data_IF_506227851394
#
_entry.id   IF_506227851394
#
_cell.length_a   1.000
_cell.length_b   1.000
_cell.length_c   1.000
_cell.angle_alpha   90.00
_cell.angle_beta   90.00
_cell.angle_gamma   90.00
#
_symmetry.space_group_name_H-M   'P 1'
#
loop_
_entity.id
_entity.type
_entity.pdbx_description
1 polymer ?
#
# COMPACT_ATOMS: atom_id res chain seq x y z
N UNK A 1 -5.27 -9.61 -19.49
CA UNK A 1 -5.19 -8.88 -20.86
C UNK A 1 -5.76 -7.87 -20.26
N UNK A 2 -5.04 -6.27 -19.96
CA UNK A 2 -5.47 -5.08 -19.41
C UNK A 2 -6.03 -4.34 -21.05
N UNK A 3 -7.32 -4.70 -21.27
CA UNK A 3 -7.80 -3.78 -22.18
C UNK A 3 -7.69 -2.50 -22.58
N UNK A 4 -6.15 -2.18 -23.27
CA UNK A 4 -5.98 -1.14 -23.04
C UNK A 4 -6.87 0.15 -24.01
N UNK A 5 -8.31 1.21 -23.54
CA UNK A 5 -8.86 1.91 -24.01
C UNK A 5 -8.50 2.86 -25.44
N UNK A 6 -8.59 3.00 -26.65
CA UNK A 6 -8.03 3.20 -27.45
C UNK A 6 -7.85 4.76 -27.49
N UNK A 7 -6.81 4.83 -28.07
CA UNK A 7 -6.12 6.76 -28.32
C UNK A 7 -6.79 6.87 -29.55
N UNK A 8 -8.33 6.72 -29.62
CA UNK A 8 -9.16 6.84 -30.83
C UNK A 8 -9.77 8.03 -30.52
N UNK A 9 -10.34 8.47 -29.59
CA UNK A 9 -10.80 9.56 -28.94
C UNK A 9 -10.30 10.90 -28.98
N UNK A 10 -9.05 10.82 -29.27
CA UNK A 10 -8.33 12.10 -29.21
C UNK A 10 -8.09 13.11 -30.15
N UNK A 11 -8.24 11.97 -31.22
CA UNK A 11 -8.22 11.84 -32.62
C UNK A 11 -9.25 12.60 -33.15
N UNK A 12 -9.92 12.15 -32.96
CA UNK A 12 -11.26 12.31 -33.73
C UNK A 12 -12.02 14.36 -33.00
N UNK A 13 -11.93 14.44 -31.40
CA UNK A 13 -11.99 15.95 -31.39
C UNK A 13 -11.35 17.22 -32.39
N UNK A 14 -9.81 16.53 -33.02
CA UNK A 14 -9.47 17.14 -33.79
C UNK A 14 -10.20 18.06 -35.25
N UNK A 15 -10.55 16.88 -35.61
CA UNK A 15 -11.61 17.37 -37.08
C UNK A 15 -12.63 17.84 -37.08
N UNK A 16 -13.41 17.87 -35.70
CA UNK A 16 -14.61 18.82 -35.45
C UNK A 16 -14.00 20.10 -35.73
N UNK A 17 -12.93 21.19 -35.14
CA UNK A 17 -12.54 22.16 -34.90
C UNK A 17 -11.36 22.45 -36.39
N UNK A 18 -10.90 21.73 -37.04
CA UNK A 18 -10.49 22.34 -38.17
C UNK A 18 -11.62 23.20 -39.39
N UNK A 19 -12.74 22.45 -39.88
CA UNK A 19 -13.58 22.88 -40.49
C UNK A 19 -13.81 24.50 -40.42
N UNK A 20 -13.22 25.07 -39.49
CA UNK A 20 -13.99 26.46 -39.14
C UNK A 20 -12.64 27.44 -39.12
N UNK A 21 -12.20 28.08 -39.78
CA UNK A 21 -11.00 29.14 -40.01
C UNK A 21 -11.15 29.68 -37.88
N UNK A 22 -9.78 29.48 -37.88
CA UNK A 22 -9.51 29.92 -36.55
C UNK A 22 -9.63 31.23 -36.22
N UNK A 23 -10.42 31.37 -34.85
CA UNK A 23 -10.87 32.66 -34.18
C UNK A 23 -9.67 33.59 -34.77
N UNK A 24 -8.47 33.37 -34.83
CA UNK A 24 -7.61 34.47 -35.01
C UNK A 24 -7.86 35.07 -36.25
N UNK A 25 -7.51 33.87 -37.28
CA UNK A 25 -8.18 34.17 -38.96
C UNK A 25 -9.37 35.32 -39.07
N UNK A 26 -10.34 35.19 -38.14
CA UNK A 26 -11.30 35.62 -38.47
C UNK A 26 -11.47 37.28 -38.04
N UNK A 27 -10.94 37.24 -36.91
CA UNK A 27 -10.21 38.58 -36.70
C UNK A 27 -9.66 39.91 -36.86
N UNK A 28 -8.87 38.92 -38.21
CA UNK A 28 -7.70 39.45 -38.80
C UNK A 28 -8.52 39.83 -40.03
N UNK A 29 -9.20 39.00 -40.46
CA UNK A 29 -9.77 39.63 -41.79
C UNK A 29 -11.11 40.71 -40.88
N UNK A 30 -11.56 40.29 -39.82
CA UNK A 30 -12.65 41.91 -40.23
C UNK A 30 -11.92 42.84 -39.45
N UNK A 31 -10.89 42.90 -38.52
CA UNK A 31 -9.91 44.11 -38.91
C UNK A 31 -9.54 44.75 -40.13
N UNK A 32 -8.97 44.23 -40.49
CA UNK A 32 -8.38 43.99 -42.24
C UNK A 32 -9.86 45.28 -43.28
N UNK A 33 -10.94 44.09 -43.03
CA UNK A 33 -12.48 45.42 -43.64
C UNK A 33 -12.85 46.36 -43.05
N UNK A 34 -12.46 46.19 -41.78
CA UNK A 34 -13.01 47.78 -40.83
C UNK A 34 -11.91 48.91 -41.34
N UNK A 35 -10.54 48.68 -41.33
CA UNK A 35 -9.77 49.48 -42.05
C UNK A 35 -9.90 49.52 -43.07
N UNK A 36 -9.75 48.89 -44.20
CA UNK A 36 -10.40 49.28 -45.74
C UNK A 36 -11.53 50.38 -45.99
N UNK A 37 -12.79 49.98 -45.12
CA UNK A 37 -14.02 50.73 -44.96
C UNK A 37 -13.34 52.17 -44.42
N UNK A 38 -12.57 52.22 -43.42
CA UNK A 38 -12.63 53.63 -42.42
C UNK A 38 -11.41 54.38 -44.08
N UNK A 39 -10.86 53.34 -44.65
CA UNK A 39 -9.61 54.37 -45.66
C UNK A 39 -10.67 54.64 -46.88
N UNK A 40 -11.43 54.06 -47.35
CA UNK A 40 -12.43 54.28 -48.52
C UNK A 40 -13.67 55.81 -47.83
N UNK A 41 -13.68 55.48 -46.98
CA UNK A 41 -14.83 56.59 -46.09
C UNK A 41 -13.46 58.07 -46.48
N UNK A 42 -12.24 58.02 -46.04
CA UNK A 42 -11.65 58.86 -46.35
C UNK A 42 -11.24 59.59 -47.56
N UNK A 43 -10.93 58.43 -48.74
CA UNK A 43 -11.16 58.61 -50.28
C UNK A 43 -12.40 59.09 -50.85
N UNK A 44 -13.92 59.00 -50.46
CA UNK A 44 -14.68 59.53 -50.71
C UNK A 44 -14.49 60.56 -50.10
N UNK A 45 -14.21 61.02 -48.99
CA UNK A 45 -14.55 62.52 -48.62
C UNK A 45 -13.61 63.35 -49.00
N UNK A 46 -12.17 63.07 -49.28
CA UNK A 46 -11.29 63.85 -50.63
C UNK A 46 -11.87 63.90 -51.67
N UNK A 47 -12.87 63.19 -52.33
CA UNK A 47 -12.68 63.27 -53.76
C UNK A 47 -14.48 64.42 -53.95
N UNK A 48 -15.00 64.22 -52.59
CA UNK A 48 -16.53 64.65 -52.84
C UNK A 48 -16.33 66.69 -52.38
N UNK A 49 -15.24 66.73 -51.10
CA UNK A 49 -15.43 67.58 -50.62
C UNK A 49 -14.08 68.23 -50.27
N UNK A 50 -14.24 69.86 -50.60
CA UNK A 50 -12.86 70.53 -49.84
C UNK A 50 -12.54 70.34 -48.47
N UNK A 51 -13.45 69.95 -47.23
CA UNK A 51 -13.07 69.65 -46.08
C UNK A 51 -13.08 68.35 -45.72
N UNK A 52 -11.57 67.86 -46.11
CA UNK A 52 -11.38 66.64 -45.68
C UNK A 52 -10.64 66.16 -44.50
N UNK A 53 -9.73 67.02 -43.53
CA UNK A 53 -9.42 67.24 -42.55
C UNK A 53 -9.99 67.07 -41.30
N UNK A 54 -11.31 66.86 -40.88
CA UNK A 54 -11.90 66.32 -39.99
C UNK A 54 -12.03 64.91 -40.00
N UNK A 55 -12.20 64.65 -41.18
CA UNK A 55 -12.93 63.00 -41.48
C UNK A 55 -11.65 62.01 -41.37
N UNK A 56 -10.47 62.89 -41.87
CA UNK A 56 -9.09 61.86 -41.42
C UNK A 56 -8.59 61.90 -39.84
N UNK A 57 -9.48 62.83 -39.06
CA UNK A 57 -8.94 62.52 -37.59
C UNK A 57 -9.83 61.30 -37.34
N UNK A 58 -11.12 61.31 -37.82
CA UNK A 58 -11.92 60.12 -36.92
C UNK A 58 -11.65 58.87 -37.49
N UNK A 59 -11.13 58.94 -38.75
CA UNK A 59 -10.77 57.63 -39.71
C UNK A 59 -9.22 57.09 -38.32
N UNK A 60 -8.06 58.09 -38.50
CA UNK A 60 -6.99 57.60 -37.15
C UNK A 60 -7.51 57.12 -35.78
N UNK A 61 -8.56 57.51 -35.26
CA UNK A 61 -9.13 56.77 -34.40
C UNK A 61 -9.48 55.66 -34.12
N UNK A 62 -10.61 55.81 -35.22
CA UNK A 62 -10.77 54.38 -35.77
C UNK A 62 -9.87 53.40 -36.25
N UNK A 63 -8.80 53.51 -36.85
CA UNK A 63 -7.48 52.79 -36.98
C UNK A 63 -6.95 52.41 -35.49
N UNK A 64 -6.70 53.24 -34.64
CA UNK A 64 -6.19 53.23 -33.27
C UNK A 64 -6.96 52.25 -32.64
N UNK A 65 -8.01 52.49 -32.43
CA UNK A 65 -8.89 51.53 -31.48
C UNK A 65 -9.24 50.36 -32.12
N UNK A 66 -9.26 49.74 -34.03
CA UNK A 66 -9.04 48.63 -34.38
C UNK A 66 -7.75 48.05 -34.15
N UNK A 67 -6.79 48.41 -34.20
CA UNK A 67 -5.45 48.07 -33.69
C UNK A 67 -5.56 47.69 -32.06
N UNK A 68 -5.83 48.47 -31.29
CA UNK A 68 -5.81 47.91 -29.87
C UNK A 68 -6.99 46.68 -29.53
N UNK A 69 -7.82 47.15 -29.93
CA UNK A 69 -9.12 45.83 -29.93
C UNK A 69 -7.86 44.39 -30.55
N UNK A 70 -7.64 44.72 -31.55
CA UNK A 70 -7.26 43.55 -32.29
C UNK A 70 -6.10 42.55 -31.63
N UNK A 71 -4.87 44.22 -30.58
CA UNK A 71 -4.10 43.19 -29.89
C UNK A 71 -4.34 42.43 -28.94
N UNK A 72 -5.44 43.36 -28.22
CA UNK A 72 -5.95 42.58 -26.57
C UNK A 72 -6.95 41.51 -27.29
N UNK A 73 -7.26 41.50 -28.04
CA UNK A 73 -8.30 40.18 -28.87
C UNK A 73 -7.60 38.97 -29.17
N UNK A 74 -6.08 39.22 -29.54
CA UNK A 74 -5.40 38.24 -30.10
C UNK A 74 -4.63 37.78 -28.60
N UNK A 75 -4.85 38.39 -27.24
CA UNK A 75 -3.73 37.74 -26.05
C UNK A 75 -5.07 36.44 -25.22
N UNK A 76 -6.25 37.03 -25.40
CA UNK A 76 -7.62 36.18 -24.77
C UNK A 76 -7.29 34.68 -25.66
N UNK A 77 -7.42 35.06 -27.23
CA UNK A 77 -6.98 33.81 -28.29
C UNK A 77 -5.79 33.11 -27.71
N UNK A 78 -4.99 33.20 -27.33
CA UNK A 78 -3.34 32.82 -27.23
C UNK A 78 -3.81 32.22 -25.49
N UNK A 79 -4.41 32.79 -24.93
CA UNK A 79 -4.68 32.28 -23.69
C UNK A 79 -5.44 31.01 -24.02
N UNK A 80 -6.33 31.10 -24.62
CA UNK A 80 -7.28 29.68 -24.81
C UNK A 80 -6.64 29.21 -25.54
N UNK A 81 -5.50 29.00 -26.59
CA UNK A 81 -4.93 27.91 -27.12
C UNK A 81 -3.69 27.18 -26.01
N UNK A 82 -3.34 27.98 -25.49
CA UNK A 82 -2.76 27.60 -23.79
C UNK A 82 -3.55 26.57 -22.92
N UNK A 83 -3.86 27.11 -22.55
CA UNK A 83 -5.69 26.44 -21.90
C UNK A 83 -6.14 25.32 -23.10
N UNK A 84 -6.17 25.45 -24.25
CA UNK A 84 -6.55 23.61 -24.95
C UNK A 84 -5.10 22.86 -24.94
N UNK A 85 -4.27 23.27 -24.82
CA UNK A 85 -2.74 22.79 -25.18
C UNK A 85 -2.66 21.79 -23.72
N UNK A 86 -2.83 22.76 -22.89
CA UNK A 86 -2.33 21.78 -21.33
C UNK A 86 -3.77 20.97 -21.57
N UNK A 87 -5.22 21.24 -21.66
CA UNK A 87 -6.25 19.96 -21.03
C UNK A 87 -5.61 19.05 -22.46
N UNK A 88 -4.87 19.30 -23.49
CA UNK A 88 -4.20 17.87 -23.99
C UNK A 88 -3.47 16.81 -23.34
N UNK A 89 -2.39 17.58 -22.49
CA UNK A 89 -1.48 17.05 -21.69
C UNK A 89 -2.54 16.28 -20.82
N UNK A 90 -3.02 17.10 -20.18
CA UNK A 90 -3.89 16.52 -18.79
C UNK A 90 -4.55 15.22 -19.28
N UNK A 91 -5.57 15.42 -20.53
CA UNK A 91 -5.98 14.11 -20.93
C UNK A 91 -4.97 12.58 -21.46
N UNK A 92 -3.57 12.98 -21.40
CA UNK A 92 -2.70 11.82 -21.42
C UNK A 92 -2.49 11.59 -20.11
N UNK A 93 -2.41 12.63 -19.08
CA UNK A 93 -2.05 11.86 -17.87
C UNK A 93 -1.41 12.76 -17.06
N UNK A 94 -0.94 14.29 -17.86
CA UNK A 94 0.37 14.75 -17.51
C UNK A 94 -0.47 16.47 -17.12
N UNK A 95 -0.35 15.83 -15.35
CA UNK A 95 -0.75 17.15 -15.12
C UNK A 95 -0.01 18.50 -13.81
N UNK A 96 1.14 18.54 -14.60
CA UNK A 96 1.93 19.90 -13.85
C UNK A 96 2.02 20.69 -14.89
N UNK A 97 1.26 20.71 -16.12
CA UNK A 97 1.02 21.88 -17.00
C UNK A 97 0.53 23.25 -15.84
N UNK A 98 0.86 24.23 -16.04
CA UNK A 98 0.71 25.81 -15.66
C UNK A 98 0.46 26.78 -16.49
N UNK A 99 -0.81 27.46 -16.68
CA UNK A 99 -0.94 28.73 -17.42
C UNK A 99 -0.35 30.22 -16.78
N UNK A 100 0.41 30.52 -16.37
CA UNK A 100 1.50 31.65 -15.71
C UNK A 100 0.86 33.20 -16.53
N UNK A 101 0.48 33.12 -17.87
CA UNK A 101 0.34 34.42 -18.75
C UNK A 101 -1.02 34.68 -19.00
N UNK A 102 -1.63 34.80 -17.70
CA UNK A 102 -3.14 34.92 -17.89
C UNK A 102 -3.51 36.10 -16.98
N UNK A 103 -3.07 36.95 -16.28
CA UNK A 103 -3.37 38.50 -15.05
C UNK A 103 -4.01 39.51 -16.33
N UNK A 104 -4.93 39.84 -15.89
CA UNK A 104 -5.37 41.08 -16.53
C UNK A 104 -6.43 40.41 -17.28
N UNK A 105 -6.69 38.95 -17.87
CA UNK A 105 -7.52 38.75 -19.25
C UNK A 105 -8.71 38.88 -18.81
N UNK A 106 -9.98 39.15 -17.51
CA UNK A 106 -11.07 39.33 -17.22
C UNK A 106 -11.34 37.58 -17.13
N UNK A 107 -12.35 37.22 -18.11
CA UNK A 107 -13.12 36.08 -17.40
C UNK A 107 -12.11 35.19 -17.52
N UNK A 108 -12.00 35.36 -19.29
CA UNK A 108 -10.39 34.39 -19.64
C UNK A 108 -9.46 33.74 -18.95
N UNK A 109 -9.02 35.02 -18.12
CA UNK A 109 -7.62 34.72 -17.01
C UNK A 109 -8.23 34.15 -15.89
N UNK A 110 -9.90 34.27 -15.92
CA UNK A 110 -10.22 33.46 -14.32
C UNK A 110 -10.29 31.98 -14.67
N UNK A 111 -10.92 31.44 -16.03
CA UNK A 111 -10.81 30.48 -16.23
C UNK A 111 -9.58 29.31 -16.38
N UNK A 112 -8.11 30.13 -17.08
CA UNK A 112 -7.20 29.67 -16.61
C UNK A 112 -6.30 29.54 -15.21
N UNK A 113 -6.92 30.52 -14.55
CA UNK A 113 -6.30 30.16 -13.11
C UNK A 113 -7.23 28.98 -12.31
N UNK A 114 -8.90 29.13 -12.25
CA UNK A 114 -9.60 28.11 -11.64
C UNK A 114 -8.98 26.52 -12.42
N UNK A 115 -8.75 26.03 -13.49
CA UNK A 115 -8.17 25.29 -14.80
C UNK A 115 -6.20 24.68 -13.63
N UNK A 116 -5.67 25.76 -13.62
CA UNK A 116 -4.47 25.40 -12.82
C UNK A 116 -5.00 25.26 -11.48
N UNK A 117 -5.84 25.62 -10.52
CA UNK A 117 -6.37 25.02 -9.24
C UNK A 117 -6.51 23.58 -9.42
N UNK A 118 -7.15 23.82 -10.48
CA UNK A 118 -7.95 22.59 -10.49
C UNK A 118 -6.99 21.27 -10.98
N UNK A 119 -5.94 20.96 -11.73
CA UNK A 119 -4.79 20.24 -12.23
C UNK A 119 -4.17 20.53 -10.72
N UNK A 120 -3.92 21.34 -10.19
CA UNK A 120 -2.67 21.40 -8.68
C UNK A 120 -3.72 20.20 -7.73
N UNK A 121 -4.98 20.34 -7.41
CA UNK A 121 -5.72 19.78 -6.51
C UNK A 121 -5.53 18.08 -7.34
N UNK A 122 -5.49 17.95 -8.22
CA UNK A 122 -5.76 16.53 -9.09
C UNK A 122 -4.25 16.22 -9.03
N UNK A 123 -2.92 16.97 -9.12
CA UNK A 123 -1.79 16.29 -8.61
C UNK A 123 -1.74 15.83 -7.30
N UNK A 124 -1.41 16.50 -6.58
CA UNK A 124 -1.72 16.37 -4.78
C UNK A 124 -2.71 15.28 -4.71
N UNK A 125 -3.72 15.07 -4.89
CA UNK A 125 -4.49 13.60 -4.93
C UNK A 125 -3.38 12.53 -5.53
N UNK A 126 -3.52 12.47 -6.76
CA UNK A 126 -2.33 11.26 -7.23
C UNK A 126 -1.18 10.96 -6.74
N UNK A 127 -0.11 12.43 -6.08
CA UNK A 127 0.67 12.04 -5.59
C UNK A 127 0.35 11.41 -3.92
N UNK A 128 -0.17 11.92 -3.39
CA UNK A 128 -0.82 11.69 -2.13
C UNK A 128 -0.92 9.13 -2.26
N UNK A 129 -1.70 9.31 -3.18
CA UNK A 129 -2.45 7.78 -3.17
C UNK A 129 -0.96 7.42 -3.76
N UNK A 130 -0.36 7.58 -4.87
CA UNK A 130 0.93 6.97 -5.72
C UNK A 130 2.01 6.58 -4.14
N UNK A 131 2.14 7.68 -3.16
CA UNK A 131 3.33 7.76 -2.32
C UNK A 131 2.72 6.75 -1.26
N UNK A 132 1.43 6.80 -0.94
CA UNK A 132 1.64 5.55 -0.13
C UNK A 132 1.37 4.57 0.01
N UNK A 133 0.44 3.90 -1.16
CA UNK A 133 0.47 2.51 -2.10
C UNK A 133 2.36 2.01 -2.30
N UNK A 134 3.26 3.16 -2.61
CA UNK A 134 4.88 2.59 -2.81
C UNK A 134 5.46 2.38 -0.97
N UNK A 135 4.91 3.16 0.26
CA UNK A 135 5.55 2.60 1.03
C UNK A 135 4.75 1.39 1.45
N UNK A 136 3.45 1.11 1.53
CA UNK A 136 2.74 -0.38 1.23
C UNK A 136 2.73 -1.55 1.09
N UNK A 137 3.34 -0.89 -0.59
CA UNK A 137 4.03 -2.18 -1.23
C UNK A 137 5.53 -2.57 -0.56
N UNK A 138 5.91 -2.05 0.31
CA UNK A 138 7.15 -2.36 1.08
C UNK A 138 6.92 -2.71 2.42
N UNK A 139 5.58 -3.00 3.01
CA UNK A 139 5.14 -3.29 4.38
C UNK A 139 5.34 -2.41 4.95
N UNK A 140 5.77 -1.15 4.51
CA UNK A 140 5.53 0.35 5.05
C UNK A 140 4.01 0.69 5.87
N UNK A 141 3.54 0.94 6.45
CA UNK A 141 2.45 1.39 6.71
C UNK A 141 2.38 2.94 7.41
N UNK A 142 3.71 3.24 7.61
CA UNK A 142 3.68 4.65 8.11
C UNK A 142 3.42 5.77 7.55
N UNK A 143 3.32 5.99 6.32
CA UNK A 143 2.92 6.98 5.84
C UNK A 143 1.50 6.99 4.79
N UNK A 144 0.47 7.01 5.47
CA UNK A 144 -0.86 7.73 5.11
C UNK A 144 -1.30 8.68 4.24
N UNK A 145 -2.33 8.49 3.71
CA UNK A 145 -2.80 9.59 3.25
C UNK A 145 -3.05 11.40 3.68
N UNK A 146 -2.95 12.17 3.54
CA UNK A 146 -3.53 13.67 4.02
C UNK A 146 -4.48 14.22 3.56
N UNK A 147 -6.28 13.37 3.84
CA UNK A 147 -7.60 13.85 3.44
C UNK A 147 -7.40 15.26 4.01
N UNK A 148 -7.47 16.28 4.49
CA UNK A 148 -7.52 17.34 5.04
C UNK A 148 -6.99 18.41 3.77
N UNK A 149 -6.22 18.07 3.44
CA UNK A 149 -5.38 19.12 2.49
C UNK A 149 -6.05 18.83 0.83
N UNK A 150 -7.82 18.41 0.28
CA UNK A 150 -7.94 18.01 -0.63
C UNK A 150 -9.69 18.38 -0.32
N UNK A 151 -10.28 19.09 -1.38
CA UNK A 151 -11.97 19.40 -1.11
C UNK A 151 -12.66 18.11 -1.85
N UNK A 152 -13.87 18.58 -1.22
CA UNK A 152 -14.83 17.45 -1.75
C UNK A 152 -14.83 15.77 -1.69
N UNK A 153 -14.91 15.19 -2.96
CA UNK A 153 -15.03 13.91 -3.15
C UNK A 153 -14.24 12.88 -3.06
N UNK A 154 -13.17 14.25 -3.44
CA UNK A 154 -11.40 13.98 -3.28
C UNK A 154 -10.44 13.26 -1.86
N UNK A 155 -11.67 13.80 -1.15
CA UNK A 155 -11.08 13.89 0.50
C UNK A 155 -11.85 12.70 0.78
N UNK A 156 -12.57 12.80 0.62
CA UNK A 156 -13.19 10.93 1.10
C UNK A 156 -12.74 9.87 0.33
N UNK A 157 -12.20 10.15 -1.10
CA UNK A 157 -11.56 8.92 -1.57
C UNK A 157 -9.92 8.72 -1.06
N UNK A 158 -9.47 9.61 -0.32
CA UNK A 158 -8.02 9.56 0.77
C UNK A 158 -8.47 8.86 1.88
N UNK A 159 -9.69 9.12 2.85
CA UNK A 159 -10.21 8.32 3.98
C UNK A 159 -10.32 7.03 3.46
N UNK A 160 -11.15 6.83 2.16
CA UNK A 160 -11.11 5.49 1.71
C UNK A 160 -10.03 4.64 1.53
N UNK A 161 -9.21 5.36 0.85
CA UNK A 161 -7.38 4.63 1.23
C UNK A 161 -6.84 4.77 2.23
N UNK A 162 -7.34 5.60 3.36
CA UNK A 162 -6.58 5.19 4.25
C UNK A 162 -6.97 3.86 4.94
N UNK A 163 -8.51 3.38 5.08
CA UNK A 163 -9.10 2.59 5.89
C UNK A 163 -8.41 1.24 5.23
N UNK A 164 -8.22 1.33 3.90
CA UNK A 164 -7.73 0.35 3.20
C UNK A 164 -6.17 -0.30 3.55
N UNK A 165 -5.43 1.17 3.60
CA UNK A 165 -4.14 0.55 4.11
C UNK A 165 -4.17 0.58 5.11
N UNK A 166 -5.09 0.92 6.47
CA UNK A 166 -5.01 0.18 7.86
C UNK A 166 -6.05 -1.54 8.23
N UNK A 167 -6.53 -1.69 6.88
CA UNK A 167 -7.05 -3.26 6.75
C UNK A 167 -5.80 -4.11 6.39
N UNK A 168 -4.69 -3.40 5.48
CA UNK A 168 -4.03 -4.31 4.76
C UNK A 168 -2.90 -4.50 5.80
N UNK A 169 -2.75 -3.41 6.79
CA UNK A 169 -1.82 -3.30 7.93
C UNK A 169 -2.04 -4.56 8.86
N UNK A 170 -3.89 -4.08 9.33
CA UNK A 170 -4.01 -5.64 10.56
C UNK A 170 -3.46 -6.46 9.69
N UNK A 171 -4.00 -7.27 8.23
CA UNK A 171 -3.85 -8.54 8.00
C UNK A 171 -2.42 -8.73 7.53
N UNK A 172 -1.02 -7.77 7.56
CA UNK A 172 -0.01 -8.31 7.87
C UNK A 172 0.43 -8.84 9.40
N UNK A 173 0.18 -7.72 10.12
CA UNK A 173 -0.21 -8.23 11.58
C UNK A 173 -0.33 -9.18 11.89
N UNK A 174 -1.44 -9.68 11.12
CA UNK A 174 -2.09 -11.31 11.32
C UNK A 174 -1.23 -12.36 11.12
N UNK A 175 -0.90 -12.63 9.81
CA UNK A 175 0.03 -13.14 9.38
C UNK A 175 1.03 -13.54 9.99
N UNK A 176 1.70 -12.07 10.54
CA UNK A 176 2.70 -12.30 11.19
C UNK A 176 2.65 -12.87 12.91
N UNK A 177 1.76 -13.10 13.24
CA UNK A 177 1.47 -13.25 14.65
C UNK A 177 0.91 -14.64 14.59
N UNK A 178 0.22 -15.44 13.21
CA UNK A 178 0.09 -16.55 13.08
C UNK A 178 1.08 -17.40 12.76
N UNK A 179 2.14 -16.69 11.91
CA UNK A 179 3.47 -17.57 11.61
C UNK A 179 4.42 -17.89 12.56
N UNK A 180 4.22 -16.40 13.90
CA UNK A 180 5.25 -17.04 14.56
C UNK A 180 4.48 -17.70 15.72
N UNK A 181 3.29 -17.77 15.53
CA UNK A 181 2.20 -19.39 16.52
C UNK A 181 2.75 -20.16 15.81
N UNK A 182 2.38 -20.63 15.06
CA UNK A 182 2.64 -22.05 14.40
C UNK A 182 4.14 -22.28 14.28
N UNK A 183 5.32 -21.73 14.47
CA UNK A 183 6.69 -21.93 14.46
C UNK A 183 6.60 -22.10 16.05
N UNK A 184 5.99 -21.82 16.83
CA UNK A 184 5.85 -21.37 18.74
C UNK A 184 5.56 -23.47 19.17
N UNK A 185 4.26 -23.56 18.24
CA UNK A 185 3.46 -24.30 18.49
C UNK A 185 4.21 -25.65 18.03
N UNK A 186 4.71 -25.33 16.78
CA UNK A 186 5.46 -26.92 16.36
C UNK A 186 7.37 -27.25 16.96
N UNK A 187 7.68 -25.85 17.75
CA UNK A 187 8.48 -26.27 18.69
C UNK A 187 8.08 -26.72 20.10
N UNK A 188 7.35 -26.27 20.67
CA UNK A 188 6.63 -27.11 21.62
C UNK A 188 6.09 -28.31 21.52
N UNK A 189 5.41 -29.02 20.44
CA UNK A 189 5.17 -29.80 20.18
C UNK A 189 6.37 -30.93 20.20
N UNK A 190 7.39 -30.71 19.47
CA UNK A 190 8.88 -31.15 19.42
C UNK A 190 9.20 -31.67 20.94
N UNK A 191 9.46 -30.69 21.84
CA UNK A 191 9.89 -30.67 22.91
C UNK A 191 9.36 -31.61 23.81
N UNK A 192 8.15 -31.67 23.74
CA UNK A 192 6.96 -32.72 24.37
C UNK A 192 7.03 -34.08 23.78
N UNK A 193 7.66 -34.33 22.39
CA UNK A 193 7.10 -35.48 22.23
C UNK A 193 8.96 -36.07 22.51
N UNK A 194 9.83 -35.30 22.32
CA UNK A 194 11.31 -35.72 22.79
C UNK A 194 11.52 -36.14 24.44
N UNK A 195 10.36 -35.21 25.17
CA UNK A 195 10.46 -35.75 26.83
C UNK A 195 9.42 -36.85 26.90
N UNK A 196 8.86 -36.88 26.14
CA UNK A 196 7.94 -38.39 25.94
C UNK A 196 8.80 -39.41 25.81
N UNK A 197 9.65 -39.06 24.61
CA UNK A 197 10.39 -40.36 24.43
C UNK A 197 11.55 -40.95 25.56
N UNK A 198 12.11 -39.87 26.25
CA UNK A 198 12.79 -39.67 26.96
C UNK A 198 12.44 -40.24 28.60
N UNK A 199 10.84 -39.98 28.45
CA UNK A 199 10.08 -40.53 29.66
C UNK A 199 10.08 -41.76 29.09
N UNK A 200 9.72 -42.42 28.57
CA UNK A 200 9.51 -43.81 27.77
C UNK A 200 10.70 -44.67 28.12
N UNK A 201 11.67 -44.23 27.84
CA UNK A 201 13.05 -44.98 28.15
C UNK A 201 13.24 -45.12 29.09
N UNK A 202 13.51 -43.88 29.97
CA UNK A 202 13.45 -44.25 31.80
C UNK A 202 12.46 -44.72 32.13
N UNK A 203 11.43 -44.46 31.97
CA UNK A 203 10.38 -46.19 32.29
C UNK A 203 10.46 -47.72 31.76
N UNK A 204 11.19 -47.40 30.82
CA UNK A 204 11.87 -49.26 30.18
C UNK A 204 12.90 -49.51 31.06
N UNK A 205 14.03 -48.76 31.60
CA UNK A 205 15.25 -48.83 32.35
C UNK A 205 14.44 -49.01 33.63
N UNK A 206 13.37 -48.54 33.82
CA UNK A 206 12.90 -48.25 35.50
C UNK A 206 12.15 -50.21 35.69
N UNK A 207 11.58 -50.35 34.43
CA UNK A 207 11.05 -51.35 34.72
C UNK A 207 11.97 -52.91 34.78
N UNK A 208 13.58 -52.63 33.56
CA UNK A 208 14.59 -53.52 33.64
C UNK A 208 14.94 -53.40 34.88
N UNK A 209 14.93 -52.05 35.64
CA UNK A 209 15.78 -52.38 37.33
C UNK A 209 14.57 -52.83 38.34
N UNK A 210 13.25 -53.22 37.90
CA UNK A 210 12.48 -53.12 38.96
C UNK A 210 12.79 -55.10 38.74
N UNK A 211 12.31 -55.80 36.94
CA UNK A 211 12.59 -57.04 37.40
C UNK A 211 14.15 -57.33 37.82
N UNK A 212 15.14 -56.98 37.92
CA UNK A 212 16.36 -57.17 38.76
C UNK A 212 16.30 -56.91 39.83
N UNK A 213 15.46 -56.23 40.64
CA UNK A 213 15.02 -56.10 42.19
C UNK A 213 14.07 -57.65 42.25
N UNK A 214 13.37 -57.50 41.16
CA UNK A 214 12.74 -59.17 41.50
C UNK A 214 13.33 -60.20 42.14
N UNK A 215 14.38 -60.29 40.52
CA UNK A 215 15.24 -61.36 40.89
C UNK A 215 16.11 -61.83 41.96
N UNK A 216 16.66 -60.16 42.50
CA UNK A 216 17.01 -59.95 43.77
C UNK A 216 16.53 -60.81 44.77
N UNK A 217 15.21 -60.42 45.03
CA UNK A 217 14.22 -60.78 45.98
C UNK A 217 14.01 -61.85 46.09
N UNK A 218 13.85 -62.91 44.74
CA UNK A 218 13.85 -64.07 45.04
C UNK A 218 14.62 -64.85 45.26
N UNK A 219 16.19 -64.64 44.60
CA UNK A 219 17.65 -65.44 45.09
C UNK A 219 17.72 -65.08 46.65
N UNK A 220 17.43 -63.83 47.28
CA UNK A 220 17.54 -63.63 48.23
C UNK A 220 16.68 -64.58 49.49
N UNK A 221 15.46 -64.36 49.16
CA UNK A 221 14.53 -65.71 49.70
C UNK A 221 14.99 -67.04 49.56
N UNK A 222 15.37 -67.27 48.62
CA UNK A 222 15.70 -68.91 48.28
C UNK A 222 17.09 -68.92 49.15
N UNK A 223 18.16 -68.31 49.14
CA UNK A 223 19.51 -68.13 50.01
C UNK A 223 18.68 -68.26 51.25
N UNK A 224 17.73 -67.11 51.76
CA UNK A 224 17.26 -67.49 53.17
C UNK A 224 16.80 -68.97 53.89
N UNK A 225 15.79 -69.39 52.71
CA UNK A 225 15.21 -70.56 53.30
C UNK A 225 16.33 -71.99 53.16
N UNK A 226 17.42 -71.95 52.39
CA UNK A 226 18.22 -72.62 52.61
C UNK A 226 19.06 -72.78 53.72
N UNK A 227 19.12 -71.06 54.38
CA UNK A 227 20.29 -70.94 55.25
C UNK A 227 19.11 -71.30 56.60
N UNK A 228 17.82 -71.28 56.42
CA UNK A 228 16.92 -71.94 57.67
C UNK A 228 17.08 -73.10 57.63
N UNK A 229 16.80 -74.02 56.36
CA UNK A 229 17.73 -75.62 56.78
C UNK A 229 19.07 -76.12 57.07
N UNK A 230 19.74 -75.21 56.84
CA UNK A 230 20.94 -75.26 57.44
C UNK A 230 20.68 -74.99 58.77
N UNK A 231 20.12 -73.63 59.62
CA UNK A 231 20.22 -74.21 60.73
C UNK A 231 19.39 -75.06 61.77
N UNK A 232 18.16 -75.43 60.67
CA UNK A 232 17.78 -76.47 61.13
C UNK A 232 18.36 -78.06 61.41
N UNK A 233 19.08 -78.03 60.19
CA UNK A 233 20.22 -79.32 60.43
C UNK A 233 21.04 -79.40 61.97
N UNK A 234 21.60 -77.55 62.04
CA UNK A 234 21.77 -77.12 63.15
C UNK A 234 21.93 -77.75 64.49
N UNK A 235 20.52 -77.55 64.45
CA UNK A 235 19.89 -77.78 65.40
C UNK A 235 19.65 -79.25 65.67
N UNK A 236 18.95 -79.64 64.66
CA UNK A 236 18.90 -81.31 65.35
C UNK A 236 19.93 -81.88 65.16
N UNK A 237 21.49 -81.83 64.40
CA UNK A 237 22.42 -82.42 65.24
C UNK A 237 23.13 -81.77 66.10
N UNK A 238 23.11 -80.33 67.10
CA UNK A 238 23.05 -80.33 68.56
C UNK A 238 22.15 -81.30 69.05
N UNK A 239 21.20 -81.38 68.89
CA UNK A 239 19.68 -82.02 69.71
C UNK A 239 20.32 -83.04 69.92
N UNK A 240 20.74 -83.98 68.82
CA UNK A 240 21.17 -85.24 68.92
C UNK A 240 22.45 -85.27 69.90
N UNK A 241 23.20 -84.68 69.50
CA UNK A 241 24.67 -84.20 70.70
C UNK A 241 24.07 -84.39 71.93
N UNK A 242 23.24 -83.10 72.37
CA UNK A 242 22.92 -83.42 73.86
C UNK A 242 21.83 -84.66 73.92
N UNK A 243 20.82 -85.21 73.43
CA UNK A 243 20.38 -86.59 73.89
C UNK A 243 21.66 -87.63 73.83
N UNK A 244 22.61 -87.43 73.01
CA UNK A 244 23.60 -88.48 73.13
C UNK A 244 24.51 -88.40 74.39
N UNK A 245 24.83 -86.83 75.34
CA UNK A 245 25.43 -86.48 76.24
C UNK A 245 24.40 -87.11 77.12
N UNK A 246 23.10 -86.95 77.12
CA UNK A 246 22.20 -87.26 78.53
C UNK A 246 22.47 -88.64 78.39
N UNK A 247 21.98 -89.68 77.23
CA UNK A 247 22.35 -91.13 77.24
C UNK A 247 23.65 -91.82 77.98
N UNK A 248 24.42 -90.41 77.39
CA UNK A 248 25.82 -91.07 78.56
C UNK A 248 25.92 -91.23 79.74
N UNK A 249 25.23 -89.97 80.18
CA UNK A 249 25.23 -89.43 81.88
C UNK A 249 24.55 -90.70 82.35
N UNK A 250 22.92 -91.35 81.77
CA UNK A 250 22.13 -92.11 82.19
C UNK A 250 22.77 -93.33 82.53
N UNK A 251 24.31 -93.83 81.40
CA UNK A 251 24.42 -94.68 81.27
C UNK A 251 25.56 -94.84 82.81
N UNK A 252 26.21 -93.81 82.57
CA UNK A 252 27.21 -93.60 83.94
C UNK A 252 26.48 -93.47 84.94
N UNK A 253 25.60 -93.40 85.82
CA UNK A 253 24.66 -93.20 86.91
C UNK A 253 23.79 -94.89 86.93
N UNK A 254 23.94 -95.88 85.67
CA UNK A 254 23.54 -97.25 85.83
C UNK A 254 24.55 -98.23 86.21
#
# INVERSE_FOLDING_TARGET
>A
MINAQPASKLADSDKHYKANPMLHTKLKVFVGIFIACALFLVLHAYVTSNTFWPMMIVAAVLIVVALKVSSSMSKYLLTLEKINAILLDANRGYLSGRITDAKGLGEVGKVAWELNEFLDVLENYFNEVESSFRYAAKNDFSRPTFPVALPGSLKHSLEHVNESLAAMKANIEYISKNELNGRLYAQNTRFLIEDLQASQTDLNVMNEKIAEVERLARNNAESTQQSTESVAHIVSALSTISDNVEGFLVWLMS
#
